data_IF_847537024547
#
_entry.id   IF_847537024547
#
_cell.length_a   1.000
_cell.length_b   1.000
_cell.length_c   1.000
_cell.angle_alpha   90.00
_cell.angle_beta   90.00
_cell.angle_gamma   90.00
#
_symmetry.space_group_name_H-M   'P 1'
#
loop_
_entity.id
_entity.type
_entity.pdbx_description
1 polymer ?
#
# COMPACT_ATOMS: atom_id res chain seq x y z
N UNK A 1 15.73 -33.10 15.79
CA UNK A 1 15.84 -32.07 15.24
C UNK A 1 16.91 -31.32 14.52
N UNK A 2 16.96 -30.90 13.46
CA UNK A 2 18.38 -30.02 12.91
C UNK A 2 17.99 -28.76 13.29
N UNK A 3 18.66 -27.63 13.55
CA UNK A 3 18.34 -26.22 14.18
C UNK A 3 18.14 -25.55 12.94
N UNK A 4 19.26 -26.15 11.96
CA UNK A 4 19.49 -25.80 10.24
C UNK A 4 18.33 -26.57 9.58
N UNK A 5 17.96 -26.08 8.58
CA UNK A 5 16.65 -26.03 7.47
C UNK A 5 17.50 -26.29 6.36
N UNK A 6 16.75 -27.75 6.04
CA UNK A 6 17.44 -28.13 3.94
C UNK A 6 17.58 -26.87 3.09
N UNK A 7 16.60 -25.49 3.45
CA UNK A 7 16.70 -24.39 2.59
C UNK A 7 17.60 -23.07 3.82
N UNK A 8 18.67 -23.31 3.22
CA UNK A 8 19.71 -22.52 4.01
C UNK A 8 19.93 -21.25 2.72
N UNK A 9 20.01 -20.33 3.49
CA UNK A 9 19.93 -18.99 2.60
C UNK A 9 21.58 -18.92 1.90
N UNK A 10 21.90 -18.30 1.45
CA UNK A 10 23.71 -18.14 0.90
C UNK A 10 24.29 -17.53 1.71
N UNK A 11 25.37 -17.03 1.76
CA UNK A 11 26.08 -16.48 3.38
C UNK A 11 25.92 -14.88 3.04
N UNK A 12 25.85 -14.41 3.35
CA UNK A 12 25.75 -12.84 4.03
C UNK A 12 27.21 -12.30 4.23
N UNK A 13 27.67 -11.25 4.04
CA UNK A 13 29.04 -11.07 3.89
C UNK A 13 28.85 -9.72 4.29
N UNK A 14 29.54 -8.92 5.59
CA UNK A 14 29.20 -7.23 6.00
C UNK A 14 30.40 -6.45 4.75
N UNK A 15 29.67 -5.36 4.74
CA UNK A 15 30.93 -4.47 3.50
C UNK A 15 30.22 -3.14 3.74
N UNK A 16 31.39 -2.33 3.64
CA UNK A 16 30.94 -0.76 2.90
C UNK A 16 30.67 -0.07 1.62
N UNK A 17 30.44 0.92 1.81
CA UNK A 17 29.96 1.41 0.22
C UNK A 17 30.12 3.09 0.83
N UNK A 18 30.90 3.76 -0.13
CA UNK A 18 30.87 5.60 0.17
C UNK A 18 29.37 5.47 -0.05
N UNK A 19 29.23 6.87 0.30
CA UNK A 19 28.10 7.43 -0.20
C UNK A 19 27.95 8.00 -1.75
N UNK A 20 28.90 8.64 -1.51
CA UNK A 20 29.61 8.96 -3.30
C UNK A 20 29.39 7.78 -4.22
N UNK A 21 29.54 6.40 -3.77
CA UNK A 21 29.72 5.23 -4.69
C UNK A 21 28.36 4.89 -4.63
N UNK A 22 27.35 5.23 -3.52
CA UNK A 22 25.98 4.81 -3.75
C UNK A 22 25.29 5.57 -4.44
N UNK A 23 25.36 7.03 -4.59
CA UNK A 23 24.83 7.83 -5.48
C UNK A 23 25.09 7.80 -6.65
N UNK A 24 26.55 7.37 -7.18
CA UNK A 24 27.15 7.32 -8.75
C UNK A 24 26.04 5.84 -8.84
N UNK A 25 25.82 4.56 -8.14
CA UNK A 25 25.48 3.47 -8.64
C UNK A 25 24.01 3.58 -8.60
N UNK A 26 23.26 4.67 -8.13
CA UNK A 26 21.92 4.86 -8.24
C UNK A 26 21.80 5.61 -9.26
N UNK A 27 22.51 6.42 -10.21
CA UNK A 27 22.38 7.33 -11.15
C UNK A 27 22.31 7.29 -12.48
N UNK A 28 22.04 7.96 -13.14
CA UNK A 28 22.05 7.58 -14.95
C UNK A 28 20.56 6.68 -15.22
N UNK A 29 20.73 6.54 -16.55
CA UNK A 29 19.70 5.74 -17.16
C UNK A 29 19.72 4.07 -17.00
N UNK A 30 20.66 3.58 -16.49
CA UNK A 30 20.85 2.16 -15.99
C UNK A 30 21.24 2.23 -14.64
N UNK A 31 20.80 2.26 -13.28
CA UNK A 31 22.02 2.14 -12.43
C UNK A 31 21.88 0.49 -12.00
N UNK A 32 23.25 0.35 -11.44
CA UNK A 32 23.60 -0.65 -10.95
C UNK A 32 22.43 -1.47 -9.51
N UNK A 33 22.75 -0.06 -8.70
CA UNK A 33 21.96 -0.28 -7.61
C UNK A 33 20.45 0.64 -7.56
N UNK A 34 19.64 -0.83 -7.37
CA UNK A 34 18.32 -0.51 -7.19
C UNK A 34 17.11 -1.13 -6.62
N UNK A 35 15.94 -0.34 -6.49
CA UNK A 35 15.14 -0.82 -5.09
C UNK A 35 14.35 -1.41 -5.73
N UNK A 36 13.65 -2.77 -5.59
CA UNK A 36 12.39 -4.01 -6.04
C UNK A 36 11.44 -3.37 -5.95
N UNK A 37 10.58 -3.70 -7.27
CA UNK A 37 9.46 -3.06 -7.43
C UNK A 37 8.27 -3.29 -6.74
N UNK A 38 8.76 -4.63 -5.60
CA UNK A 38 7.21 -4.84 -4.54
C UNK A 38 7.54 -4.18 -3.34
N UNK A 39 8.82 -3.55 -3.41
CA UNK A 39 8.58 -2.76 -1.90
C UNK A 39 8.01 -1.40 -2.17
N UNK A 40 7.98 -0.59 -1.08
CA UNK A 40 6.86 0.71 -0.98
C UNK A 40 7.49 1.79 -1.92
N UNK A 41 7.00 3.18 -2.04
CA UNK A 41 7.73 4.12 -2.87
C UNK A 41 8.95 4.81 -1.28
N UNK A 42 9.69 6.04 -1.92
CA UNK A 42 10.46 6.67 -0.35
C UNK A 42 9.29 7.47 0.46
N UNK A 43 8.78 6.96 1.66
CA UNK A 43 8.06 7.19 2.63
C UNK A 43 8.59 8.45 3.80
N UNK A 44 10.05 8.63 3.55
CA UNK A 44 10.44 9.57 4.97
C UNK A 44 9.82 10.83 4.62
N UNK A 45 9.40 11.89 5.74
CA UNK A 45 9.08 13.06 5.54
C UNK A 45 9.97 14.20 6.01
N UNK A 46 10.04 15.58 5.57
CA UNK A 46 10.97 16.19 5.72
C UNK A 46 11.91 16.06 6.65
N UNK A 47 11.19 15.76 8.29
CA UNK A 47 11.60 15.69 9.34
C UNK A 47 12.77 14.62 9.65
N UNK A 48 12.21 13.43 9.47
CA UNK A 48 13.12 11.86 9.19
C UNK A 48 14.40 12.08 8.20
N UNK A 49 13.90 13.38 7.26
CA UNK A 49 15.69 13.24 6.33
C UNK A 49 16.21 14.16 7.00
N UNK A 50 15.49 15.07 7.41
CA UNK A 50 16.64 16.53 8.12
C UNK A 50 16.90 15.42 9.07
N UNK A 51 16.68 14.65 10.47
CA UNK A 51 17.23 13.92 11.18
C UNK A 51 18.66 13.29 10.91
N UNK A 52 17.70 12.12 9.73
CA UNK A 52 19.26 11.08 9.16
C UNK A 52 20.47 11.96 8.72
N UNK A 53 20.28 13.29 7.66
CA UNK A 53 21.27 14.03 7.46
C UNK A 53 21.91 15.14 8.92
N UNK A 54 21.25 15.08 9.87
CA UNK A 54 22.07 15.66 11.20
C UNK A 54 22.86 14.22 11.85
N UNK A 55 22.45 13.07 11.63
CA UNK A 55 23.48 11.99 12.16
C UNK A 55 24.88 11.89 11.30
N UNK A 56 24.18 11.57 9.98
CA UNK A 56 25.81 12.35 9.01
C UNK A 56 26.42 12.58 9.37
N UNK A 57 26.14 14.51 9.53
CA UNK A 57 26.77 15.69 9.77
C UNK A 57 27.87 15.48 11.36
N UNK A 58 26.69 14.85 12.36
CA UNK A 58 27.68 14.73 13.87
C UNK A 58 28.62 12.83 13.38
N UNK A 59 28.40 12.65 12.59
CA UNK A 59 29.36 11.51 12.27
C UNK A 59 28.84 10.28 13.27
N UNK A 60 27.28 10.17 13.47
CA UNK A 60 26.77 9.23 14.55
C UNK A 60 26.99 7.74 13.82
N UNK A 61 27.35 6.32 14.32
CA UNK A 61 26.90 5.39 13.29
C UNK A 61 25.35 5.32 12.82
N UNK A 62 25.37 4.96 11.66
CA UNK A 62 24.10 5.03 11.00
C UNK A 62 24.00 3.38 10.54
N UNK A 63 23.02 3.26 11.03
CA UNK A 63 22.23 1.68 10.16
C UNK A 63 22.21 1.19 9.29
N UNK A 64 22.98 0.21 8.66
CA UNK A 64 23.07 -0.16 7.59
C UNK A 64 22.43 -0.91 6.55
N UNK A 65 22.48 -1.15 5.32
CA UNK A 65 21.48 -1.43 4.56
C UNK A 65 21.78 -3.06 4.24
N UNK A 66 20.93 -3.35 3.87
CA UNK A 66 21.17 -5.12 2.75
C UNK A 66 20.35 -4.84 1.52
N UNK A 67 21.40 -5.36 0.77
CA UNK A 67 21.68 -5.26 -0.53
C UNK A 67 21.86 -6.94 -1.00
N UNK A 68 21.10 -7.24 -2.26
CA UNK A 68 21.32 -8.53 -2.92
C UNK A 68 21.90 -8.28 -4.36
N UNK A 69 22.99 -8.77 -4.40
CA UNK A 69 23.76 -8.40 -5.71
C UNK A 69 23.32 -10.04 -6.48
N UNK A 70 22.34 -9.63 -7.76
CA UNK A 70 22.23 -10.83 -9.37
C UNK A 70 24.04 -10.73 -9.68
N UNK A 71 24.62 -11.76 -9.35
CA UNK A 71 25.97 -12.24 -10.18
C UNK A 71 26.32 -11.88 -11.34
N UNK A 72 24.78 -12.76 -11.98
CA UNK A 72 24.47 -12.71 -13.12
C UNK A 72 24.51 -11.74 -14.15
N UNK A 73 24.02 -10.08 -13.79
CA UNK A 73 23.28 -9.29 -14.08
C UNK A 73 24.28 -7.94 -13.66
N UNK A 74 24.64 -8.01 -12.84
CA UNK A 74 25.37 -7.64 -11.38
C UNK A 74 24.71 -6.20 -11.25
N UNK A 75 23.46 -6.18 -11.27
CA UNK A 75 22.39 -5.78 -10.78
C UNK A 75 22.44 -5.87 -9.05
N UNK A 76 22.46 -4.64 -8.03
CA UNK A 76 22.05 -4.68 -6.57
C UNK A 76 20.88 -4.64 -6.56
N UNK A 77 19.89 -5.50 -5.63
CA UNK A 77 18.69 -5.03 -5.31
C UNK A 77 19.08 -4.09 -3.93
N UNK A 78 18.30 -3.51 -3.37
CA UNK A 78 17.86 -2.94 -2.09
C UNK A 78 17.09 -3.57 -1.59
N UNK A 79 17.45 -4.69 -0.48
CA UNK A 79 16.64 -5.49 0.16
C UNK A 79 15.87 -4.61 1.89
N UNK A 80 16.67 -4.07 2.43
CA UNK A 80 16.58 -3.03 3.46
C UNK A 80 17.33 -1.84 3.39
N UNK A 81 16.84 -0.51 3.62
CA UNK A 81 17.42 0.62 4.06
C UNK A 81 16.82 1.68 2.97
N UNK A 82 16.02 1.50 2.01
CA UNK A 82 15.90 2.07 0.63
C UNK A 82 15.98 3.60 1.42
N UNK A 83 14.86 3.63 2.46
CA UNK A 83 14.60 5.27 2.41
C UNK A 83 15.73 6.24 3.56
N UNK A 84 17.00 5.54 3.85
CA UNK A 84 18.62 5.86 3.90
C UNK A 84 19.34 6.20 2.69
N UNK A 85 19.37 5.21 2.09
CA UNK A 85 20.11 5.21 0.88
C UNK A 85 19.06 6.46 -0.37
N UNK A 86 17.93 6.26 0.03
CA UNK A 86 17.18 7.43 -1.33
C UNK A 86 17.49 8.88 -0.69
N UNK A 87 17.60 8.95 0.98
CA UNK A 87 17.60 10.10 1.50
C UNK A 87 19.48 10.90 1.22
N UNK A 88 20.23 9.98 0.62
CA UNK A 88 21.67 10.12 0.71
C UNK A 88 21.47 10.40 -1.00
N UNK A 89 21.07 9.91 -1.66
CA UNK A 89 21.02 10.03 -3.33
C UNK A 89 20.02 11.31 -3.69
N UNK A 90 18.94 11.93 -3.00
CA UNK A 90 18.24 12.75 -3.30
C UNK A 90 19.18 14.34 -2.34
N UNK A 91 19.98 14.24 -1.37
CA UNK A 91 20.77 15.46 -1.03
C UNK A 91 21.70 15.52 -1.74
N UNK A 92 22.94 14.17 -2.62
CA UNK A 92 24.37 14.50 -3.43
C UNK A 92 23.38 15.18 -4.62
N UNK A 93 21.94 14.69 -4.74
CA UNK A 93 21.48 15.83 -6.02
C UNK A 93 20.59 16.89 -6.03
N UNK A 94 20.73 17.83 -4.57
CA UNK A 94 20.28 18.72 -4.51
C UNK A 94 18.58 18.56 -4.57
N UNK A 95 17.75 17.57 -4.11
CA UNK A 95 16.39 17.33 -4.38
C UNK A 95 16.02 17.86 -3.06
N UNK A 96 16.45 17.81 -2.00
CA UNK A 96 16.45 18.16 -0.80
C UNK A 96 17.82 19.07 -0.21
N UNK A 97 17.17 19.50 1.00
CA UNK A 97 18.43 20.41 1.86
C UNK A 97 18.25 20.47 3.05
N UNK A 98 19.46 20.30 3.59
CA UNK A 98 19.88 20.38 5.54
C UNK A 98 20.11 20.85 5.71
N UNK A 99 19.09 21.69 6.59
CA UNK A 99 19.32 23.27 7.23
C UNK A 99 19.17 24.11 6.29
N UNK A 100 18.58 24.51 5.53
CA UNK A 100 18.17 25.15 3.96
C UNK A 100 19.32 25.05 3.14
N UNK A 101 20.77 24.43 3.25
CA UNK A 101 21.68 23.94 2.35
C UNK A 101 21.47 22.90 1.57
N UNK A 102 21.60 23.30 0.02
CA UNK A 102 21.46 21.97 -1.01
C UNK A 102 23.01 21.53 -0.39
N UNK A 103 23.50 20.42 -0.93
CA UNK A 103 24.41 19.81 -1.20
C UNK A 103 25.92 20.17 -2.31
N UNK A 104 25.20 21.13 -2.91
CA UNK A 104 26.30 21.69 -4.07
C UNK A 104 26.19 22.97 -3.72
N UNK A 105 25.80 23.65 -3.21
CA UNK A 105 26.33 25.02 -2.21
C UNK A 105 27.32 24.71 -0.58
N UNK A 106 27.85 23.95 -0.21
CA UNK A 106 28.51 23.49 0.67
C UNK A 106 29.82 23.58 -0.45
N UNK A 107 31.25 23.85 0.95
CA UNK A 107 32.75 23.78 -0.08
C UNK A 107 32.81 22.59 -0.08
N UNK A 108 34.05 22.49 -0.90
CA UNK A 108 34.39 21.47 -1.75
C UNK A 108 35.04 20.18 -0.45
N UNK A 109 35.66 20.84 0.16
CA UNK A 109 36.25 19.62 1.71
C UNK A 109 34.85 19.25 2.52
N UNK A 110 33.98 19.97 2.41
CA UNK A 110 33.00 19.25 2.65
C UNK A 110 32.18 18.08 1.85
N UNK A 111 31.94 18.33 0.74
CA UNK A 111 31.47 17.68 0.07
C UNK A 111 32.25 16.30 -0.16
N UNK A 112 33.68 16.47 -0.16
CA UNK A 112 34.64 15.40 -0.68
C UNK A 112 34.48 14.76 0.60
N UNK A 113 34.14 15.46 2.00
CA UNK A 113 34.10 14.47 3.13
C UNK A 113 32.81 13.52 3.18
N UNK A 114 31.58 14.45 2.72
CA UNK A 114 30.26 14.09 2.89
C UNK A 114 30.76 12.28 1.78
N UNK A 115 31.02 12.46 0.54
CA UNK A 115 31.04 11.42 -0.38
C UNK A 115 32.09 9.84 0.03
N UNK A 116 32.78 10.64 0.81
CA UNK A 116 33.55 9.41 1.51
C UNK A 116 33.45 9.11 2.50
N UNK A 117 32.41 9.31 3.37
CA UNK A 117 31.68 8.44 4.21
C UNK A 117 31.11 7.29 4.14
N UNK A 118 31.37 6.32 4.73
CA UNK A 118 30.88 4.96 5.00
C UNK A 118 29.31 4.56 5.20
N UNK A 119 28.73 3.60 4.67
CA UNK A 119 27.61 3.53 5.07
C UNK A 119 28.38 1.64 5.44
N UNK A 120 28.32 0.66 6.42
CA UNK A 120 27.83 -0.29 5.84
C UNK A 120 26.80 -0.99 5.55
N UNK A 121 26.97 -2.40 4.99
CA UNK A 121 25.79 -3.41 4.48
C UNK A 121 25.94 -4.69 4.43
N UNK A 122 25.25 -5.41 4.29
CA UNK A 122 25.45 -6.33 4.13
C UNK A 122 25.10 -7.12 2.79
N UNK A 123 25.63 -7.70 1.91
CA UNK A 123 25.71 -8.32 0.91
C UNK A 123 24.97 -9.62 0.93
N UNK A 124 24.20 -9.84 0.32
CA UNK A 124 23.77 -11.29 -0.37
C UNK A 124 24.10 -11.42 -1.58
N UNK A 125 23.61 -12.75 -2.02
CA UNK A 125 24.43 -13.26 -3.80
C UNK A 125 23.15 -14.00 -4.01
N UNK A 126 23.13 -13.61 -5.47
CA UNK A 126 21.66 -14.50 -6.21
C UNK A 126 20.54 -15.49 -5.43
N UNK A 127 20.04 -14.66 -4.55
CA UNK A 127 18.65 -15.03 -3.77
C UNK A 127 17.59 -14.79 -4.40
N UNK A 128 16.71 -15.87 -4.76
CA UNK A 128 15.96 -15.83 -5.52
C UNK A 128 14.81 -14.77 -4.86
N UNK A 129 13.98 -14.13 -5.77
CA UNK A 129 12.73 -13.34 -5.38
C UNK A 129 12.13 -13.48 -4.35
N UNK A 130 11.94 -14.55 -4.31
CA UNK A 130 10.98 -15.53 -2.86
C UNK A 130 11.74 -15.57 -1.27
N UNK A 131 12.94 -15.68 -1.76
CA UNK A 131 13.75 -15.68 -0.56
C UNK A 131 13.65 -14.31 -0.20
N UNK A 132 14.41 -13.13 -0.78
CA UNK A 132 14.35 -11.70 -0.94
C UNK A 132 13.18 -11.26 -0.37
N UNK A 133 11.87 -11.58 -0.59
CA UNK A 133 10.52 -11.38 -0.41
C UNK A 133 10.39 -12.04 1.48
N UNK A 134 10.51 -13.09 1.73
CA UNK A 134 10.59 -13.54 2.70
C UNK A 134 11.74 -12.21 3.88
N UNK A 135 12.77 -12.76 3.57
CA UNK A 135 13.38 -11.75 4.18
C UNK A 135 13.11 -10.30 4.43
N UNK A 136 12.19 -9.23 3.52
CA UNK A 136 12.03 -8.38 3.58
C UNK A 136 10.66 -8.51 4.73
N UNK A 137 10.09 -9.53 4.48
CA UNK A 137 8.94 -9.72 5.43
C UNK A 137 9.03 -10.41 7.12
N UNK A 138 10.37 -10.79 7.45
CA UNK A 138 11.20 -10.69 8.53
C UNK A 138 11.56 -9.43 8.97
N UNK A 139 12.41 -8.73 8.58
CA UNK A 139 12.79 -7.70 8.50
C UNK A 139 12.19 -6.88 9.20
N UNK A 140 10.62 -6.64 8.13
CA UNK A 140 9.51 -5.48 8.62
C UNK A 140 9.00 -6.08 10.01
N UNK A 141 8.87 -7.28 10.85
CA UNK A 141 8.06 -7.83 11.33
C UNK A 141 8.65 -6.73 13.58
N UNK A 142 9.95 -6.00 12.84
CA UNK A 142 9.87 -5.18 13.85
C UNK A 142 8.86 -3.41 13.84
N UNK A 143 8.98 -3.45 12.48
CA UNK A 143 8.32 -2.23 11.87
C UNK A 143 7.00 -2.71 11.21
N UNK A 144 5.53 -3.35 11.83
CA UNK A 144 4.70 -3.71 11.39
C UNK A 144 4.22 -2.62 10.24
N UNK A 145 4.16 -3.52 9.02
CA UNK A 145 3.64 -3.41 7.76
C UNK A 145 2.25 -3.07 7.64
N UNK A 146 1.63 -2.32 7.10
CA UNK A 146 0.32 -2.40 7.11
C UNK A 146 -0.21 -3.68 6.21
N UNK A 147 -1.69 -3.93 6.02
CA UNK A 147 -1.60 -5.06 5.74
C UNK A 147 -1.75 -4.66 3.84
N UNK A 148 -1.91 -3.79 3.33
CA UNK A 148 -1.49 -3.14 1.88
C UNK A 148 -0.33 -3.41 1.08
N UNK A 149 0.59 -2.97 2.06
CA UNK A 149 2.08 -3.31 2.35
C UNK A 149 2.56 -4.39 1.79
N UNK A 150 1.90 -4.92 2.18
CA UNK A 150 1.85 -6.63 2.85
C UNK A 150 1.32 -7.30 1.54
N UNK A 151 0.01 -7.30 0.90
CA UNK A 151 -0.48 -7.78 -0.16
C UNK A 151 0.28 -6.99 -1.31
N UNK A 152 0.86 -5.75 -1.49
CA UNK A 152 1.59 -5.57 -2.66
C UNK A 152 3.20 -6.48 -2.86
N UNK A 153 3.79 -6.38 -1.73
CA UNK A 153 4.83 -7.38 -1.22
C UNK A 153 4.45 -8.77 -2.39
N UNK A 154 3.48 -9.32 -2.06
CA UNK A 154 3.03 -10.48 -2.66
C UNK A 154 3.04 -10.69 -4.58
N UNK A 155 4.11 -9.67 -4.78
CA UNK A 155 3.10 -9.30 -6.47
C UNK A 155 3.22 -10.46 -7.42
N UNK A 156 3.52 -11.90 -7.29
CA UNK A 156 3.56 -13.31 -8.15
C UNK A 156 1.96 -13.98 -7.65
N UNK A 157 1.23 -13.18 -5.94
CA UNK A 157 0.32 -13.92 -6.06
C UNK A 157 -1.64 -13.67 -6.69
N UNK A 158 -1.77 -14.38 -7.34
CA UNK A 158 -3.58 -13.91 -8.15
C UNK A 158 -4.24 -12.87 -7.75
N UNK A 159 -4.18 -12.55 -6.73
CA UNK A 159 -5.42 -11.54 -6.22
C UNK A 159 -4.36 -10.27 -6.37
N UNK A 160 -3.06 -10.22 -5.81
CA UNK A 160 -2.61 -8.81 -6.26
C UNK A 160 -2.37 -8.48 -7.75
N UNK A 161 -2.38 -9.35 -8.61
CA UNK A 161 -2.15 -9.10 -10.05
C UNK A 161 -3.88 -8.79 -10.56
N UNK A 162 -4.66 -9.38 -10.14
CA UNK A 162 -6.08 -9.01 -10.09
C UNK A 162 -6.10 -7.29 -9.69
N UNK A 163 -5.67 -6.84 -8.66
CA UNK A 163 -5.61 -5.82 -7.98
C UNK A 163 -4.80 -5.04 -9.02
N UNK A 164 -3.83 -5.28 -9.37
CA UNK A 164 -2.81 -3.94 -10.15
C UNK A 164 -3.56 -3.85 -11.46
N UNK A 165 -4.33 -4.96 -12.10
CA UNK A 165 -5.33 -5.26 -13.49
C UNK A 165 -6.33 -4.18 -13.02
N UNK A 166 -7.24 -4.02 -11.73
CA UNK A 166 -8.24 -2.97 -11.82
C UNK A 166 -7.60 -1.66 -11.60
N UNK A 167 -6.53 -1.43 -10.66
CA UNK A 167 -5.74 -0.25 -10.53
C UNK A 167 -5.29 0.73 -12.38
N UNK A 168 -5.19 -0.42 -13.24
CA UNK A 168 -4.57 0.75 -14.39
C UNK A 168 -6.13 0.98 -14.77
N UNK A 169 -6.97 1.06 -14.70
CA UNK A 169 -8.00 1.80 -14.50
C UNK A 169 -8.76 2.76 -13.98
N UNK A 170 -8.26 2.37 -12.61
CA UNK A 170 -9.24 2.66 -11.19
C UNK A 170 -7.98 3.57 -10.42
N UNK A 171 -7.35 3.98 -10.65
CA UNK A 171 -6.46 4.68 -9.62
C UNK A 171 -6.76 6.24 -9.38
N UNK A 172 -7.38 6.76 -10.35
CA UNK A 172 -7.84 8.15 -9.91
C UNK A 172 -8.87 8.25 -8.96
N UNK A 173 -9.82 6.67 -8.91
CA UNK A 173 -10.82 7.10 -8.23
C UNK A 173 -10.93 6.88 -6.47
N UNK A 174 -9.73 6.47 -6.45
CA UNK A 174 -8.53 6.32 -5.20
C UNK A 174 -8.30 7.68 -4.55
N UNK A 175 -7.88 8.60 -5.43
CA UNK A 175 -7.29 10.05 -4.90
C UNK A 175 -8.12 11.21 -5.26
N UNK A 176 -9.36 11.06 -5.98
CA UNK A 176 -10.33 11.79 -6.45
C UNK A 176 -11.30 11.89 -5.17
N UNK A 177 -11.48 13.19 -4.73
CA UNK A 177 -12.76 13.48 -3.92
C UNK A 177 -13.97 12.89 -4.59
N UNK A 178 -15.12 12.50 -3.72
CA UNK A 178 -15.94 12.25 -3.71
C UNK A 178 -17.20 12.86 -4.30
N UNK A 179 -17.16 14.10 -4.87
CA UNK A 179 -18.19 15.21 -5.76
C UNK A 179 -17.38 15.04 -6.98
N UNK A 180 -16.14 14.52 -7.06
CA UNK A 180 -15.33 14.22 -8.47
C UNK A 180 -15.40 12.49 -8.63
N UNK A 181 -16.15 11.76 -8.57
CA UNK A 181 -16.16 10.38 -8.21
C UNK A 181 -15.37 9.52 -7.85
N UNK A 182 -14.67 9.77 -6.83
CA UNK A 182 -13.38 9.35 -5.69
C UNK A 182 -13.56 8.78 -4.20
N UNK A 183 -13.19 8.22 -3.71
CA UNK A 183 -13.03 8.33 -2.00
C UNK A 183 -12.29 9.02 -1.57
N UNK A 184 -11.51 10.04 -2.32
CA UNK A 184 -10.57 10.99 -1.17
C UNK A 184 -9.36 10.91 -0.45
N UNK A 185 -8.79 9.74 -0.43
CA UNK A 185 -7.79 8.83 0.21
C UNK A 185 -6.89 9.58 0.13
N UNK A 186 -6.01 9.91 1.29
CA UNK A 186 -5.12 10.92 1.49
C UNK A 186 -3.41 10.18 0.89
N UNK A 187 -2.81 10.71 0.27
CA UNK A 187 -1.66 10.61 0.10
C UNK A 187 -0.73 9.60 0.97
N UNK A 188 -0.57 9.86 2.17
CA UNK A 188 -0.13 9.01 3.24
C UNK A 188 -0.67 7.60 3.02
N UNK A 189 -2.13 7.34 2.77
CA UNK A 189 -2.59 6.08 2.80
C UNK A 189 -2.33 5.41 1.47
N UNK A 190 -2.81 6.39 0.26
CA UNK A 190 -2.21 5.59 -0.70
C UNK A 190 -0.57 4.81 -1.13
N UNK A 191 0.54 5.74 -0.19
CA UNK A 191 1.67 5.62 -0.53
C UNK A 191 1.95 3.85 0.75
N UNK A 192 1.05 3.68 1.12
CA UNK A 192 1.36 3.00 2.36
C UNK A 192 -0.06 1.53 2.00
N UNK A 193 -0.27 1.86 0.35
CA UNK A 193 -1.11 0.37 -0.21
C UNK A 193 -2.15 0.76 0.38
N UNK A 194 -2.64 1.46 0.88
CA UNK A 194 -4.36 1.15 1.67
C UNK A 194 -5.25 1.26 0.40
N UNK A 195 -5.04 1.75 -0.69
CA UNK A 195 -5.64 1.09 -1.93
C UNK A 195 -5.86 -0.18 -2.25
N UNK A 196 -4.79 -1.05 -2.09
CA UNK A 196 -5.01 -2.63 -2.47
C UNK A 196 -5.71 -3.28 -0.74
N UNK A 197 -5.45 -2.59 0.11
CA UNK A 197 -6.12 -3.43 1.11
C UNK A 197 -7.87 -3.42 0.57
N UNK A 198 -8.29 -2.00 0.33
CA UNK A 198 -9.73 -1.84 -0.12
C UNK A 198 -9.71 -2.79 -1.40
N UNK A 199 -9.27 -3.15 -2.47
CA UNK A 199 -9.70 -3.95 -3.54
C UNK A 199 -9.60 -5.08 -3.03
N UNK A 200 -8.62 -6.05 -2.15
CA UNK A 200 -8.41 -7.49 -1.72
C UNK A 200 -10.08 -7.05 -0.94
N UNK A 201 -10.25 -6.77 -0.22
CA UNK A 201 -11.66 -6.59 0.91
C UNK A 201 -12.49 -6.86 -0.21
N UNK A 202 -12.73 -5.65 -1.44
CA UNK A 202 -13.71 -5.96 -2.20
C UNK A 202 -14.20 -6.83 -3.28
N UNK A 203 -12.88 -7.61 -3.70
CA UNK A 203 -13.13 -8.81 -4.52
C UNK A 203 -13.75 -9.95 -3.52
N UNK A 204 -13.30 -10.27 -1.99
CA UNK A 204 -13.59 -11.19 -1.52
C UNK A 204 -14.88 -10.91 -1.23
N UNK A 205 -15.13 -9.69 -0.67
CA UNK A 205 -16.96 -9.25 -0.70
C UNK A 205 -17.91 -9.67 -1.77
N UNK A 206 -17.68 -9.50 -3.11
CA UNK A 206 -18.08 -9.73 -4.37
C UNK A 206 -17.93 -11.31 -4.23
N UNK A 207 -16.96 -12.05 -4.12
CA UNK A 207 -17.04 -13.32 -4.59
C UNK A 207 -17.67 -14.13 -3.08
N UNK A 208 -18.02 -13.73 -2.03
CA UNK A 208 -18.39 -14.47 -1.13
C UNK A 208 -19.69 -13.60 -0.96
N UNK A 209 -19.56 -12.63 -1.20
CA UNK A 209 -21.14 -11.84 -0.74
C UNK A 209 -21.54 -11.73 1.07
N UNK A 210 -19.91 -11.47 1.74
CA UNK A 210 -20.18 -11.56 2.74
C UNK A 210 -19.29 -10.08 3.15
N UNK A 211 -20.10 -9.44 4.47
CA UNK A 211 -18.79 -8.04 4.84
C UNK A 211 -17.82 -8.51 5.74
N UNK A 212 -16.79 -7.69 4.98
CA UNK A 212 -15.24 -7.87 5.64
C UNK A 212 -15.62 -7.39 7.01
N UNK A 213 -15.19 -7.85 7.88
CA UNK A 213 -15.07 -7.47 9.55
C UNK A 213 -13.61 -6.88 9.97
N UNK A 214 -12.69 -7.04 9.46
CA UNK A 214 -11.60 -6.26 9.09
C UNK A 214 -10.94 -6.47 7.85
N UNK A 215 -10.88 -5.05 7.12
CA UNK A 215 -11.31 -5.31 5.96
C UNK A 215 -9.39 -5.65 5.78
N UNK A 216 -8.22 -5.39 6.05
CA UNK A 216 -6.82 -5.48 5.81
C UNK A 216 -6.82 -6.90 5.91
N UNK A 217 -7.07 -7.40 7.14
CA UNK A 217 -6.61 -8.84 7.22
C UNK A 217 -7.22 -9.42 6.08
N UNK A 218 -8.76 -9.20 6.36
CA UNK A 218 -9.42 -9.86 5.51
C UNK A 218 -9.17 -9.95 3.73
N UNK A 219 -8.28 -8.90 3.49
CA UNK A 219 -7.68 -8.83 2.05
C UNK A 219 -6.51 -9.65 2.36
N UNK A 220 -5.97 -9.96 3.10
CA UNK A 220 -4.69 -10.69 3.54
C UNK A 220 -4.65 -12.41 3.80
N UNK A 221 -5.59 -12.68 3.93
CA UNK A 221 -6.21 -13.89 4.24
C UNK A 221 -7.06 -14.47 2.83
N UNK A 222 -7.56 -13.48 1.81
CA UNK A 222 -8.11 -13.70 0.54
C UNK A 222 -6.71 -14.13 -0.42
N UNK A 223 -5.74 -13.10 -0.38
CA UNK A 223 -4.20 -13.67 -0.75
C UNK A 223 -4.12 -15.28 -0.97
N UNK A 224 -4.02 -15.71 0.20
CA UNK A 224 -3.77 -17.23 0.87
C UNK A 224 -4.99 -18.01 0.02
N UNK A 225 -5.98 -17.50 0.04
CA UNK A 225 -7.24 -18.24 -0.33
C UNK A 225 -6.65 -18.44 -2.12
N UNK A 226 -6.13 -17.07 -2.66
CA UNK A 226 -5.85 -16.87 -4.40
C UNK A 226 -5.15 -17.68 -4.69
N UNK A 227 -3.76 -18.18 -3.92
CA UNK A 227 -2.79 -18.81 -3.99
C UNK A 227 -2.99 -20.68 -4.00
N UNK A 228 -4.10 -21.21 -3.47
CA UNK A 228 -4.54 -22.23 -3.97
C UNK A 228 -5.04 -22.60 -5.83
N UNK A 229 -4.65 -23.58 -5.57
CA UNK A 229 -5.31 -23.53 -7.64
C UNK A 229 -6.52 -23.40 -7.71
N UNK A 230 -7.04 -24.54 -6.96
CA UNK A 230 -8.32 -25.26 -7.02
C UNK A 230 -9.30 -23.91 -6.34
N UNK A 231 -9.22 -23.21 -5.65
CA UNK A 231 -10.19 -22.47 -4.86
C UNK A 231 -9.49 -21.31 -4.72
N UNK A 232 -10.15 -20.10 -4.92
CA UNK A 232 -11.27 -20.05 -5.88
C UNK A 232 -10.92 -20.36 -7.36
N UNK A 233 -11.84 -21.12 -8.19
CA UNK A 233 -11.51 -21.35 -9.90
C UNK A 233 -10.95 -19.98 -10.49
N UNK A 234 -10.74 -20.56 -11.75
CA UNK A 234 -10.28 -19.59 -12.65
C UNK A 234 -11.70 -18.79 -12.95
N UNK A 235 -12.78 -18.89 -13.40
CA UNK A 235 -13.56 -18.64 -13.51
C UNK A 235 -14.87 -17.75 -12.12
N UNK A 236 -14.52 -17.87 -11.38
CA UNK A 236 -14.95 -17.18 -10.03
C UNK A 236 -14.10 -16.41 -10.10
N UNK A 237 -12.70 -16.07 -10.21
CA UNK A 237 -11.64 -15.48 -9.84
C UNK A 237 -12.08 -14.03 -11.22
N UNK A 238 -12.11 -14.44 -12.30
CA UNK A 238 -12.40 -13.63 -13.55
C UNK A 238 -13.87 -12.79 -13.26
N UNK A 239 -14.85 -13.53 -12.72
CA UNK A 239 -16.13 -12.90 -12.62
C UNK A 239 -15.77 -11.71 -11.38
N UNK A 240 -15.35 -12.26 -10.21
CA UNK A 240 -15.05 -11.26 -9.00
C UNK A 240 -14.48 -10.36 -9.97
N UNK A 241 -13.31 -10.36 -10.52
CA UNK A 241 -12.88 -9.08 -10.63
C UNK A 241 -13.73 -7.75 -11.71
N UNK A 242 -14.27 -8.41 -12.55
CA UNK A 242 -15.74 -8.20 -13.65
C UNK A 242 -16.58 -7.62 -12.39
N UNK A 243 -17.12 -7.85 -11.64
CA UNK A 243 -17.91 -7.58 -10.63
C UNK A 243 -17.41 -6.11 -9.95
N UNK A 244 -16.28 -6.65 -9.24
CA UNK A 244 -15.66 -5.50 -8.61
C UNK A 244 -15.68 -4.13 -9.68
N UNK A 245 -14.96 -4.34 -11.00
CA UNK A 245 -14.78 -2.85 -11.78
C UNK A 245 -16.37 -2.11 -12.01
N UNK A 246 -17.35 -3.09 -12.18
CA UNK A 246 -19.13 -2.72 -12.25
C UNK A 246 -19.01 -1.96 -11.33
N UNK A 247 -18.92 -2.25 -9.77
CA UNK A 247 -19.35 -2.18 -8.52
C UNK A 247 -18.45 -0.35 -8.31
N UNK A 248 -17.52 -0.60 -8.72
CA UNK A 248 -16.92 0.24 -8.82
C UNK A 248 -17.05 1.78 -9.47
N UNK A 249 -17.25 1.45 -10.89
CA UNK A 249 -18.11 2.27 -11.61
C UNK A 249 -19.59 2.82 -11.07
N UNK A 250 -20.27 2.11 -10.63
CA UNK A 250 -21.51 2.43 -10.21
C UNK A 250 -21.17 3.01 -8.64
N UNK A 251 -20.61 2.95 -8.14
CA UNK A 251 -20.37 3.75 -6.64
C UNK A 251 -19.44 5.05 -7.34
N UNK A 252 -19.02 4.98 -8.52
CA UNK A 252 -18.22 6.33 -8.59
C UNK A 252 -19.33 7.26 -9.48
N UNK A 253 -20.61 6.77 -9.55
CA UNK A 253 -21.46 8.13 -10.05
C UNK A 253 -22.55 8.08 -8.88
N UNK A 254 -22.12 7.31 -8.42
CA UNK A 254 -23.33 7.70 -6.47
C UNK A 254 -22.03 8.32 -5.84
N UNK A 255 -21.21 8.38 -6.26
CA UNK A 255 -20.41 9.67 -5.23
C UNK A 255 -20.26 10.83 -6.20
N UNK A 256 -20.37 11.18 -6.81
CA UNK A 256 -21.13 12.29 -7.52
C UNK A 256 -22.17 12.83 -7.51
N UNK A 257 -23.54 12.16 -7.47
CA UNK A 257 -24.88 12.88 -7.42
C UNK A 257 -25.03 12.56 -5.99
N UNK A 258 -24.56 11.92 -5.23
CA UNK A 258 -25.13 11.38 -3.48
C UNK A 258 -24.85 12.88 -2.96
N UNK A 259 -25.24 13.71 -1.91
CA UNK A 259 -24.95 14.85 -1.50
C UNK A 259 -24.11 14.83 -0.02
N UNK A 260 -24.78 13.52 0.57
CA UNK A 260 -23.61 13.37 1.57
C UNK A 260 -22.57 12.87 1.53
N UNK A 261 -22.27 11.99 0.40
CA UNK A 261 -20.74 11.54 0.19
C UNK A 261 -20.03 12.99 -0.32
N UNK A 262 -20.10 13.69 -1.12
CA UNK A 262 -19.63 15.37 -1.22
C UNK A 262 -19.14 15.83 -0.18
N UNK A 263 -19.64 15.90 1.38
CA UNK A 263 -19.24 16.35 2.28
C UNK A 263 -18.35 15.71 3.18
N UNK A 264 -17.72 14.64 2.59
CA UNK A 264 -16.59 13.19 2.76
C UNK A 264 -17.58 12.33 4.10
N UNK A 265 -16.78 11.21 3.93
CA UNK A 265 -17.07 9.96 5.17
C UNK A 265 -16.07 9.21 5.41
N UNK A 266 -16.08 8.48 6.43
CA UNK A 266 -14.66 7.43 6.50
C UNK A 266 -14.88 5.94 5.87
N UNK A 267 -13.81 6.03 5.47
CA UNK A 267 -13.71 4.68 4.93
C UNK A 267 -14.07 3.52 5.10
N UNK A 268 -14.59 3.24 6.49
CA UNK A 268 -15.33 2.36 6.40
C UNK A 268 -16.86 2.29 6.14
N UNK A 269 -17.45 4.07 5.98
CA UNK A 269 -18.67 4.05 5.45
C UNK A 269 -18.74 4.01 4.09
N UNK A 270 -17.33 4.02 3.40
CA UNK A 270 -17.45 3.42 2.37
C UNK A 270 -17.71 1.93 1.80
N UNK A 271 -16.68 1.58 2.57
CA UNK A 271 -17.14 0.14 2.15
C UNK A 271 -18.87 -0.86 2.63
N UNK A 272 -19.06 0.07 3.66
CA UNK A 272 -20.04 -0.29 3.82
C UNK A 272 -21.70 -0.63 3.00
N UNK A 273 -21.58 1.02 2.21
CA UNK A 273 -22.34 1.39 1.27
C UNK A 273 -22.07 0.55 -0.01
N UNK A 274 -20.92 0.22 -0.36
CA UNK A 274 -20.55 -0.52 -1.33
C UNK A 274 -21.19 -2.14 -1.22
N UNK A 275 -20.88 -2.38 0.18
CA UNK A 275 -21.33 -4.05 0.14
C UNK A 275 -22.93 -3.70 0.36
N UNK A 276 -23.63 -2.61 0.67
CA UNK A 276 -25.19 -2.91 0.38
C UNK A 276 -25.32 -2.71 -0.53
N UNK A 277 -24.92 -1.54 -1.97
CA UNK A 277 -25.06 -1.46 -3.09
C UNK A 277 -25.05 -2.96 -3.87
N UNK A 278 -23.65 -3.76 -3.50
CA UNK A 278 -23.74 -4.96 -4.05
C UNK A 278 -24.57 -5.78 -3.84
N UNK A 279 -24.57 -6.21 -2.29
CA UNK A 279 -26.14 -7.06 -2.03
C UNK A 279 -27.27 -7.06 -2.47
N UNK A 280 -27.69 -5.72 -2.26
CA UNK A 280 -28.82 -4.99 -2.74
C UNK A 280 -29.39 -5.43 -4.14
N UNK A 281 -28.31 -5.61 -5.02
CA UNK A 281 -28.35 -5.66 -6.31
C UNK A 281 -28.30 -4.16 -6.88
N UNK A 282 -28.49 -3.69 -6.54
CA UNK A 282 -28.08 -1.68 -7.33
C UNK A 282 -27.37 -1.49 -8.00
N UNK A 283 -26.21 -2.22 -8.16
CA UNK A 283 -24.87 -2.02 -8.93
C UNK A 283 -25.35 -2.66 -10.39
N UNK A 284 -26.34 -3.43 -10.45
CA UNK A 284 -26.91 -3.62 -12.04
C UNK A 284 -27.53 -2.89 -12.45
N UNK A 285 -28.35 -2.01 -11.58
CA UNK A 285 -29.93 -0.91 -12.24
C UNK A 285 -29.19 0.20 -12.74
N UNK A 286 -29.93 0.96 -13.40
CA UNK A 286 -29.77 2.08 -13.99
C UNK A 286 -29.98 3.06 -13.13
N UNK A 287 -28.84 3.61 -12.52
CA UNK A 287 -28.77 4.83 -11.83
C UNK A 287 -29.19 5.74 -12.01
N UNK A 288 -30.52 6.69 -11.33
CA UNK A 288 -31.49 7.49 -11.36
C UNK A 288 -31.34 8.74 -10.33
N UNK A 289 -32.19 9.67 -10.57
CA UNK A 289 -31.86 10.48 -9.10
C UNK A 289 -32.70 9.79 -7.99
N UNK A 290 -34.09 9.15 -7.89
CA UNK A 290 -34.85 8.54 -6.94
C UNK A 290 -34.01 7.37 -5.98
N UNK A 291 -32.85 6.84 -6.83
CA UNK A 291 -32.05 6.31 -6.44
C UNK A 291 -31.38 6.74 -5.35
N UNK A 292 -30.57 8.33 -6.02
CA UNK A 292 -29.82 8.84 -5.46
C UNK A 292 -30.30 9.59 -3.73
N UNK A 293 -30.98 10.13 -4.14
CA UNK A 293 -32.05 10.62 -3.18
C UNK A 293 -32.53 9.61 -1.93
N UNK A 294 -32.88 8.27 -2.11
CA UNK A 294 -32.63 7.02 -1.13
C UNK A 294 -31.32 6.99 -0.45
N UNK A 295 -30.81 7.29 -1.66
CA UNK A 295 -29.26 6.98 -0.81
C UNK A 295 -28.61 7.81 -0.32
N UNK A 296 -28.94 9.01 -0.61
CA UNK A 296 -28.68 9.98 0.47
C UNK A 296 -29.52 10.34 1.67
N UNK A 297 -30.72 9.81 1.87
CA UNK A 297 -31.50 9.75 3.11
C UNK A 297 -31.21 8.57 3.99
N UNK A 298 -30.88 7.45 3.13
CA UNK A 298 -29.86 6.42 4.48
C UNK A 298 -28.81 6.75 4.99
N UNK A 299 -27.84 7.76 4.17
CA UNK A 299 -26.54 7.82 4.84
C UNK A 299 -26.54 9.02 5.86
N UNK A 300 -27.29 10.22 5.42
CA UNK A 300 -28.11 11.23 6.34
C UNK A 300 -28.48 10.92 7.73
N UNK A 301 -29.44 9.71 7.91
CA UNK A 301 -29.85 8.94 8.82
C UNK A 301 -28.89 7.58 9.52
N UNK A 302 -28.19 7.33 8.92
CA UNK A 302 -27.29 6.43 9.88
C UNK A 302 -25.96 6.91 10.08
N UNK A 303 -25.57 8.04 9.86
CA UNK A 303 -24.47 9.20 10.36
C UNK A 303 -24.88 10.49 10.84
N UNK A 304 -26.21 10.38 11.28
CA UNK A 304 -26.28 11.66 12.63
C UNK A 304 -26.59 10.57 13.55
N UNK A 305 -25.87 11.72 14.40
CA UNK A 305 -25.17 10.78 16.03
C UNK A 305 -26.69 10.91 16.63
N UNK A 306 -27.80 11.93 16.13
CA UNK A 306 -29.13 12.11 16.70
C UNK A 306 -30.02 10.66 16.52
N UNK A 307 -29.38 9.92 15.80
CA UNK A 307 -30.97 9.14 15.20
C UNK A 307 -29.98 7.60 15.37
N UNK A 308 -31.37 6.62 16.32
CA UNK A 308 -31.03 5.44 16.88
C UNK A 308 -30.13 4.32 16.03
N UNK A 309 -30.33 4.62 15.01
CA UNK A 309 -29.56 3.63 14.11
C UNK A 309 -28.30 4.17 13.85
N UNK A 310 -27.73 4.88 13.73
CA UNK A 310 -26.15 5.61 14.39
C UNK A 310 -25.61 4.58 15.42
N UNK A 311 -26.17 4.61 16.40
CA UNK A 311 -26.14 3.90 17.87
C UNK A 311 -25.85 2.73 17.32
N UNK A 312 -27.01 1.72 16.70
CA UNK A 312 -26.62 0.95 16.49
C UNK A 312 -25.70 0.40 15.76
N UNK A 313 -25.38 1.01 14.42
CA UNK A 313 -24.41 0.68 14.10
C UNK A 313 -22.97 0.91 14.46
N UNK A 314 -22.55 1.70 15.44
CA UNK A 314 -21.94 2.14 16.20
C UNK A 314 -21.31 0.92 16.90
N UNK A 315 -22.42 0.74 17.75
CA UNK A 315 -22.16 -0.70 18.96
C UNK A 315 -22.22 -1.89 18.25
N UNK A 316 -22.20 -2.04 16.75
CA UNK A 316 -22.49 -3.47 16.46
C UNK A 316 -20.67 -3.24 15.81
N UNK A 317 -20.25 -2.29 15.46
CA UNK A 317 -18.72 -2.27 15.23
C UNK A 317 -18.71 -2.88 13.96
N UNK A 318 -17.45 -3.52 13.28
CA UNK A 318 -17.35 -4.15 12.43
C UNK A 318 -17.58 -5.91 12.84
N UNK A 319 -18.36 -5.98 13.52
CA UNK A 319 -18.87 -7.48 14.30
C UNK A 319 -19.74 -8.34 13.42
N UNK A 320 -21.15 -7.65 12.94
CA UNK A 320 -22.28 -8.37 13.00
C UNK A 320 -22.86 -7.38 11.58
N UNK A 321 -21.82 -7.98 10.58
CA UNK A 321 -22.24 -7.89 9.29
C UNK A 321 -23.66 -7.27 8.62
N UNK A 322 -24.73 -8.88 8.65
CA UNK A 322 -25.70 -9.02 8.12
C UNK A 322 -26.71 -8.17 9.05
N UNK A 323 -26.56 -7.05 10.47
CA UNK A 323 -27.74 -6.44 11.39
C UNK A 323 -27.13 -5.17 10.67
N UNK A 324 -25.66 -5.16 10.24
CA UNK A 324 -25.87 -3.59 9.85
C UNK A 324 -26.57 -3.53 7.90
N UNK A 325 -26.54 -4.41 7.19
CA UNK A 325 -27.15 -4.36 5.84
C UNK A 325 -28.80 -4.38 6.39
N UNK A 326 -29.05 -5.37 7.13
CA UNK A 326 -31.22 -5.30 7.83
C UNK A 326 -30.84 -3.90 8.00
N UNK A 327 -30.00 -2.63 9.22
CA UNK A 327 -30.27 -1.63 8.93
C UNK A 327 -30.87 -0.27 7.72
N UNK A 328 -29.57 -0.77 7.08
CA UNK A 328 -29.81 -0.05 5.62
C UNK A 328 -30.73 -0.16 4.90
N UNK A 329 -31.10 -2.00 4.61
CA UNK A 329 -32.36 -2.32 3.61
C UNK A 329 -33.55 -1.76 4.78
N UNK A 330 -33.70 -1.53 5.98
CA UNK A 330 -34.70 -1.35 6.80
C UNK A 330 -35.26 0.42 6.22
N UNK A 331 -34.44 1.47 6.01
CA UNK A 331 -33.84 2.76 5.64
C UNK A 331 -33.73 3.26 4.56
N UNK A 332 -33.43 2.38 3.20
CA UNK A 332 -33.31 1.99 2.31
C UNK A 332 -34.55 1.76 1.43
#
# INVERSE_FOLDING_TARGET
MSFFSENQHPNAEATKMSLGEIFNRMSGDNPELRVPNYQREYVWSRNQQERYLESLSRNMPIFGAVINLDTRTGIQWIMDGQNRIETIRRFLNDEIRYKGVCFSELPDNEKRRIKNMKMSYTETRDWSREQCQDFFMRIQEGVKLKDGELIHARSDNELTKAIVHILEHFVDFFKNKPKDGGLGFTPGYLHRYGHYEILGTLIRMVRTCEYPLRPGKTALDECDVWDDENTPTRSQRETAIVETKELLHKYSQIATNVARLKQGVKKEEHLRLMYFIYKKGLWREEMNEEIYNRIDALLNRVLNKDNPEHDQITLLGTGDASKIYEIYNAIY
#
